data_IF_225282985257
#
_entry.id   IF_225282985257
#
_cell.length_a   1.000
_cell.length_b   1.000
_cell.length_c   1.000
_cell.angle_alpha   90.00
_cell.angle_beta   90.00
_cell.angle_gamma   90.00
#
_symmetry.space_group_name_H-M   'P 1'
#
loop_
_entity.id
_entity.type
_entity.pdbx_description
1 polymer ?
#
# COMPACT_ATOMS: atom_id res chain seq x y z
N UNK A 1 11.98 4.12 12.23
CA UNK A 1 11.65 4.11 10.95
C UNK A 1 10.42 4.58 10.85
N UNK A 2 10.65 4.72 9.37
CA UNK A 2 9.92 5.75 9.03
C UNK A 2 8.77 5.66 7.47
N UNK A 3 7.56 6.26 7.40
CA UNK A 3 6.58 5.88 6.73
C UNK A 3 6.92 5.53 5.61
N UNK A 4 8.05 6.52 5.14
CA UNK A 4 8.14 6.29 3.75
C UNK A 4 8.86 4.75 3.37
N UNK A 5 9.33 4.27 3.89
CA UNK A 5 10.50 2.96 4.00
C UNK A 5 9.22 1.86 3.66
N UNK A 6 7.87 2.04 3.71
CA UNK A 6 6.93 1.31 3.57
C UNK A 6 5.98 1.16 2.31
N UNK A 7 6.42 2.80 1.74
CA UNK A 7 5.91 3.22 0.56
C UNK A 7 6.78 2.93 -0.39
N UNK A 8 8.27 2.93 0.05
CA UNK A 8 9.36 2.82 -0.90
C UNK A 8 9.31 0.96 -1.43
N UNK A 9 9.10 0.39 -0.28
CA UNK A 9 8.91 -1.13 -0.83
C UNK A 9 7.79 -1.29 -1.61
N UNK A 10 6.80 -0.72 -1.37
CA UNK A 10 5.65 -0.98 -2.48
C UNK A 10 5.74 -0.24 -4.03
N UNK A 11 6.72 0.48 -3.88
CA UNK A 11 7.06 0.91 -5.20
C UNK A 11 7.74 0.37 -5.67
N UNK A 12 8.74 -0.56 -5.43
CA UNK A 12 10.03 -1.67 -5.66
C UNK A 12 9.25 -2.74 -6.12
N UNK A 13 7.73 -3.04 -5.38
CA UNK A 13 6.90 -4.00 -5.78
C UNK A 13 6.31 -4.14 -6.78
N UNK A 14 5.92 -2.74 -7.21
CA UNK A 14 5.29 -2.05 -8.21
C UNK A 14 5.52 -2.22 -9.81
N UNK A 15 7.75 -1.47 -9.51
CA UNK A 15 8.48 -1.36 -10.55
C UNK A 15 8.57 -2.92 -11.01
N UNK A 16 9.10 -3.81 -9.94
CA UNK A 16 8.74 -5.40 -10.40
C UNK A 16 8.16 -5.65 -11.29
N UNK A 17 6.73 -6.08 -10.93
CA UNK A 17 5.37 -6.03 -11.51
C UNK A 17 5.37 -5.23 -13.14
N UNK A 18 5.43 -3.90 -13.06
CA UNK A 18 5.47 -3.19 -14.32
C UNK A 18 6.21 -3.83 -14.93
N UNK A 19 7.92 -4.05 -14.85
CA UNK A 19 8.98 -4.88 -15.55
C UNK A 19 8.41 -5.76 -16.10
N UNK A 20 8.11 -7.13 -15.79
CA UNK A 20 7.87 -8.38 -15.82
C UNK A 20 6.96 -8.20 -16.82
N UNK A 21 5.52 -7.33 -16.65
CA UNK A 21 4.20 -7.09 -17.24
C UNK A 21 5.00 -6.76 -18.72
N UNK A 22 5.40 -5.85 -18.92
CA UNK A 22 6.01 -5.42 -20.13
C UNK A 22 6.71 -6.06 -20.72
N UNK A 23 8.20 -7.06 -20.46
CA UNK A 23 8.59 -8.16 -20.99
C UNK A 23 8.02 -9.07 -21.47
N UNK A 24 6.71 -9.56 -20.69
CA UNK A 24 6.11 -10.52 -21.34
C UNK A 24 5.06 -10.41 -22.31
N UNK A 25 4.26 -8.94 -22.23
CA UNK A 25 3.90 -7.95 -23.48
C UNK A 25 4.31 -7.90 -24.52
N UNK A 26 5.79 -7.45 -25.07
CA UNK A 26 6.80 -7.70 -25.98
C UNK A 26 6.70 -8.68 -26.32
N UNK A 27 7.24 -10.28 -25.47
CA UNK A 27 7.31 -10.97 -26.47
C UNK A 27 6.09 -11.76 -26.94
N UNK A 28 4.79 -11.42 -26.17
CA UNK A 28 3.60 -11.82 -26.67
C UNK A 28 3.64 -10.94 -28.16
N UNK A 29 3.67 -9.75 -27.89
CA UNK A 29 3.65 -8.81 -29.79
C UNK A 29 4.33 -9.37 -30.44
N UNK A 30 5.48 -9.68 -29.95
CA UNK A 30 6.21 -9.98 -31.08
C UNK A 30 6.12 -11.63 -32.10
N UNK A 31 5.37 -12.12 -31.20
CA UNK A 31 4.94 -13.64 -32.17
C UNK A 31 3.71 -13.16 -32.69
N UNK A 32 2.28 -12.54 -32.15
CA UNK A 32 1.75 -11.75 -33.13
C UNK A 32 1.81 -10.83 -34.05
N UNK A 33 2.74 -10.38 -33.79
CA UNK A 33 3.25 -9.55 -35.37
C UNK A 33 4.28 -10.03 -36.95
N UNK A 34 4.22 -11.34 -36.49
CA UNK A 34 4.83 -12.55 -37.48
C UNK A 34 3.66 -13.02 -38.21
N UNK A 35 2.48 -12.21 -38.35
CA UNK A 35 1.15 -13.00 -38.47
C UNK A 35 1.07 -12.95 -39.74
N UNK A 36 2.15 -12.98 -40.77
CA UNK A 36 1.29 -13.74 -42.51
C UNK A 36 1.77 -15.32 -42.01
N UNK A 37 1.90 -15.83 -41.02
CA UNK A 37 1.18 -17.37 -41.09
C UNK A 37 1.16 -17.72 -39.84
N UNK A 38 -0.61 -18.58 -39.83
CA UNK A 38 -0.44 -18.96 -38.19
C UNK A 38 0.15 -19.56 -37.92
N UNK A 39 0.47 -19.01 -36.37
CA UNK A 39 1.89 -19.93 -35.17
C UNK A 39 2.08 -21.60 -35.36
N UNK A 40 2.59 -21.59 -35.89
CA UNK A 40 2.78 -23.60 -35.99
C UNK A 40 2.74 -23.77 -34.19
N UNK A 41 2.15 -25.18 -34.11
CA UNK A 41 2.27 -25.63 -32.85
C UNK A 41 2.88 -25.20 -31.44
N UNK A 42 4.69 -24.98 -32.20
CA UNK A 42 5.44 -24.22 -31.03
C UNK A 42 5.53 -22.97 -30.54
N UNK A 43 4.77 -22.29 -31.62
CA UNK A 43 4.81 -20.75 -31.78
C UNK A 43 3.63 -20.35 -30.64
N UNK A 44 2.30 -21.09 -30.82
CA UNK A 44 0.87 -21.28 -30.50
C UNK A 44 1.53 -21.72 -28.64
N UNK A 45 2.03 -22.65 -28.48
CA UNK A 45 2.27 -23.39 -27.16
C UNK A 45 3.47 -22.29 -26.54
N UNK A 46 3.54 -21.52 -26.73
CA UNK A 46 5.11 -20.25 -26.45
C UNK A 46 3.90 -18.98 -26.02
N UNK A 47 3.17 -18.51 -27.06
CA UNK A 47 2.20 -17.35 -26.64
C UNK A 47 1.34 -17.48 -25.49
N UNK A 48 0.58 -18.94 -25.50
CA UNK A 48 -0.08 -19.64 -24.31
C UNK A 48 0.54 -19.49 -23.12
N UNK A 49 2.19 -19.94 -23.28
CA UNK A 49 2.59 -19.76 -21.97
C UNK A 49 3.27 -18.36 -21.78
N UNK A 50 3.11 -17.19 -22.32
CA UNK A 50 3.66 -16.23 -21.89
C UNK A 50 2.11 -15.70 -21.58
N UNK A 51 1.16 -15.63 -22.06
CA UNK A 51 0.30 -15.65 -21.81
C UNK A 51 -0.61 -15.77 -20.16
N UNK A 52 -0.45 -17.01 -20.09
CA UNK A 52 -0.54 -17.39 -19.05
C UNK A 52 0.31 -17.00 -17.98
N UNK A 53 1.64 -16.70 -18.05
CA UNK A 53 2.32 -16.12 -16.94
C UNK A 53 1.93 -14.66 -16.43
N UNK A 54 1.42 -13.91 -17.81
CA UNK A 54 0.89 -12.38 -17.86
C UNK A 54 -0.28 -12.45 -16.93
N UNK A 55 -1.29 -13.68 -16.96
CA UNK A 55 -2.40 -13.47 -16.50
C UNK A 55 -1.69 -13.96 -14.37
N UNK A 56 -0.49 -14.70 -14.30
CA UNK A 56 -0.15 -15.51 -13.46
C UNK A 56 0.32 -13.94 -12.60
N UNK A 57 0.56 -12.62 -13.16
CA UNK A 57 1.40 -11.55 -12.41
C UNK A 57 1.28 -11.42 -11.21
N UNK A 58 0.51 -10.99 -10.65
CA UNK A 58 -0.94 -10.91 -9.59
C UNK A 58 -0.45 -11.48 -8.51
N UNK A 59 -0.33 -13.07 -8.69
CA UNK A 59 -0.01 -14.03 -7.35
C UNK A 59 1.15 -13.92 -7.24
N UNK A 60 2.01 -13.58 -8.64
CA UNK A 60 3.83 -13.80 -7.77
C UNK A 60 4.06 -12.41 -7.13
N UNK A 61 3.01 -10.97 -7.81
CA UNK A 61 3.62 -9.96 -7.17
C UNK A 61 2.40 -9.62 -5.97
N UNK A 62 2.50 -10.46 -5.12
CA UNK A 62 1.57 -9.62 -3.98
C UNK A 62 1.39 -8.58 -3.51
N UNK A 63 3.07 -7.99 -2.99
CA UNK A 63 3.47 -7.16 -2.77
C UNK A 63 2.63 -5.69 -3.14
N UNK A 64 2.70 -5.91 -4.55
CA UNK A 64 2.06 -4.74 -5.56
C UNK A 64 0.54 -4.87 -5.70
N UNK A 65 0.28 -5.86 -5.59
CA UNK A 65 -1.55 -6.12 -5.73
C UNK A 65 -2.84 -5.11 -4.60
N UNK A 66 -1.80 -4.98 -3.72
CA UNK A 66 -2.44 -4.50 -1.90
C UNK A 66 -1.72 -3.65 -1.44
N UNK A 67 -1.80 -2.22 -1.62
CA UNK A 67 -1.26 -1.45 -1.20
C UNK A 67 -1.37 -1.19 0.65
N UNK A 68 -3.04 -2.00 0.79
CA UNK A 68 -2.84 -1.48 2.43
C UNK A 68 -2.26 -2.94 3.07
N UNK A 69 -2.58 -4.15 2.51
CA UNK A 69 -1.06 -5.19 3.13
C UNK A 69 0.14 -4.96 2.97
N UNK A 70 1.01 -4.23 2.19
CA UNK A 70 2.36 -3.94 1.93
C UNK A 70 2.62 -2.62 3.12
N UNK A 71 1.78 -1.49 3.17
CA UNK A 71 2.19 0.01 3.62
C UNK A 71 1.02 -0.13 4.88
N UNK A 72 -0.47 -0.11 4.60
CA UNK A 72 -1.53 0.48 5.74
C UNK A 72 -1.10 -0.42 7.16
N UNK A 73 -1.46 -1.90 7.08
CA UNK A 73 -1.43 -3.01 7.46
C UNK A 73 -0.14 -2.83 8.02
N UNK A 74 1.24 -3.29 8.00
CA UNK A 74 1.81 -3.05 9.05
C UNK A 74 2.03 -1.57 9.71
N UNK A 75 1.83 -0.53 9.21
CA UNK A 75 1.93 0.62 9.99
C UNK A 75 0.99 0.13 11.13
N UNK A 76 -0.14 -0.18 10.97
CA UNK A 76 -1.00 -0.64 12.20
C UNK A 76 -0.59 -0.94 12.85
N UNK A 77 -0.14 -2.20 12.48
CA UNK A 77 0.49 -3.52 13.64
C UNK A 77 1.42 -3.06 14.70
N UNK A 78 1.92 -2.36 13.89
CA UNK A 78 3.35 -1.87 14.42
C UNK A 78 2.94 -0.39 15.98
N UNK A 79 2.19 0.25 14.75
CA UNK A 79 1.74 1.31 15.98
C UNK A 79 1.25 0.54 17.18
N UNK A 80 -0.07 -0.64 16.92
CA UNK A 80 -0.58 -0.85 17.71
C UNK A 80 0.59 -2.01 18.83
N UNK A 81 0.82 -2.12 18.80
CA UNK A 81 2.39 -2.75 19.49
C UNK A 81 3.16 -2.56 20.16
N UNK A 82 2.92 -0.84 19.78
CA UNK A 82 3.64 0.26 20.59
C UNK A 82 3.08 0.63 21.54
N UNK A 83 1.87 0.82 21.19
CA UNK A 83 0.49 1.90 21.85
C UNK A 83 0.33 0.44 22.91
N UNK A 84 0.51 -0.61 23.15
CA UNK A 84 0.37 -1.51 24.17
C UNK A 84 -1.36 -1.58 24.29
N UNK A 85 -1.88 -2.40 25.18
CA UNK A 85 -2.80 -2.34 26.36
C UNK A 85 -3.45 -1.50 26.99
N UNK A 86 -2.19 -0.16 26.72
CA UNK A 86 -2.83 1.21 26.82
C UNK A 86 -4.34 1.89 26.39
N UNK A 87 -4.09 1.50 24.55
CA UNK A 87 -5.08 1.07 23.72
C UNK A 87 -5.60 0.77 23.19
N UNK A 88 -7.09 0.55 22.87
CA UNK A 88 -8.24 -0.50 21.87
C UNK A 88 -7.58 0.58 20.26
N UNK A 89 -7.27 -0.41 19.56
CA UNK A 89 -6.69 0.37 18.07
C UNK A 89 -8.18 -0.96 17.29
N UNK A 90 -8.39 0.08 15.90
CA UNK A 90 -9.60 -0.44 14.66
C UNK A 90 -8.66 0.18 13.24
N UNK A 91 -8.53 -1.26 12.83
CA UNK A 91 -8.29 -0.96 11.09
C UNK A 91 -9.40 -1.03 10.44
N UNK A 92 -9.78 0.03 9.53
CA UNK A 92 -10.63 0.31 8.79
C UNK A 92 -10.29 0.57 7.30
N UNK A 93 -10.48 -0.50 6.13
CA UNK A 93 -10.44 0.11 4.78
C UNK A 93 -11.50 0.92 4.08
N UNK A 94 -11.65 1.68 3.80
CA UNK A 94 -12.58 2.83 3.18
C UNK A 94 -12.45 2.49 1.49
N UNK A 95 -12.96 1.42 0.83
CA UNK A 95 -12.39 1.15 -0.63
C UNK A 95 -10.99 0.50 -0.50
N UNK A 96 -10.49 0.97 -1.90
CA UNK A 96 -9.29 -0.08 -2.47
C UNK A 96 -7.99 0.76 -2.26
N UNK A 97 -8.41 2.61 -1.89
CA UNK A 97 -7.51 3.81 -1.91
C UNK A 97 -7.32 4.04 -0.14
N UNK A 98 -8.44 3.82 0.17
CA UNK A 98 -8.35 4.28 1.50
C UNK A 98 -8.09 3.36 3.13
N UNK A 99 -7.38 3.72 3.61
CA UNK A 99 -7.61 3.33 4.91
C UNK A 99 -7.33 4.48 6.36
N UNK A 100 -7.81 3.33 6.70
CA UNK A 100 -8.30 4.76 8.74
C UNK A 100 -7.42 3.59 9.77
N UNK A 101 -6.52 4.10 10.35
CA UNK A 101 -6.47 3.25 11.56
C UNK A 101 -6.64 4.34 12.76
N UNK A 102 -7.53 3.87 14.17
CA UNK A 102 -7.99 4.34 14.90
C UNK A 102 -7.30 3.78 16.04
N UNK A 103 -6.90 4.62 17.27
CA UNK A 103 -6.27 3.97 18.82
C UNK A 103 -7.04 4.72 19.28
N UNK A 104 -7.64 4.31 20.63
CA UNK A 104 -8.35 5.46 21.66
C UNK A 104 -7.82 4.85 22.98
N UNK A 105 -7.69 5.63 24.02
CA UNK A 105 -7.31 5.10 25.02
C UNK A 105 -8.29 4.06 26.40
N UNK A 106 -7.24 3.09 26.22
CA UNK A 106 -8.48 2.07 26.78
C UNK A 106 -9.24 2.76 28.21
N UNK A 107 -8.54 3.53 29.07
CA UNK A 107 -9.85 4.41 30.55
C UNK A 107 -10.58 5.73 29.62
N UNK A 108 -9.74 6.30 29.05
CA UNK A 108 -10.44 7.68 28.29
C UNK A 108 -11.23 7.65 27.51
N UNK A 109 -11.50 6.66 26.60
CA UNK A 109 -12.20 6.30 25.19
C UNK A 109 -11.93 7.25 23.97
N UNK A 110 -12.99 8.06 23.86
CA UNK A 110 -12.52 8.65 22.43
C UNK A 110 -12.41 9.73 23.07
N UNK A 111 -11.99 10.07 24.42
CA UNK A 111 -11.79 11.43 24.50
C UNK A 111 -10.03 12.33 24.58
N UNK A 112 -9.31 10.66 24.44
CA UNK A 112 -7.94 10.65 24.15
C UNK A 112 -7.55 9.62 22.97
N UNK A 113 -6.91 9.92 22.36
CA UNK A 113 -6.86 8.83 20.87
C UNK A 113 -6.24 9.84 19.62
N UNK A 114 -5.86 8.64 18.43
CA UNK A 114 -5.06 9.31 17.66
C UNK A 114 -5.90 8.39 16.49
N UNK A 115 -6.41 9.13 15.49
CA UNK A 115 -6.82 8.08 13.96
C UNK A 115 -5.60 8.46 13.29
N UNK A 116 -5.05 7.99 12.29
CA UNK A 116 -4.61 8.12 11.08
C UNK A 116 -5.17 7.85 9.82
N UNK A 117 -5.67 8.55 8.78
CA UNK A 117 -6.26 8.59 7.61
C UNK A 117 -5.30 8.39 6.52
N UNK A 118 -5.17 7.49 5.85
CA UNK A 118 -3.93 7.16 4.44
C UNK A 118 -4.99 7.18 3.35
N UNK A 119 -3.97 7.50 2.28
CA UNK A 119 -4.95 8.05 1.19
C UNK A 119 -3.89 7.70 0.07
N UNK A 120 -4.08 6.64 -0.82
CA UNK A 120 -3.76 6.56 -1.97
C UNK A 120 -3.79 7.15 -3.17
N UNK A 121 -3.46 8.39 -3.55
CA UNK A 121 -3.92 8.79 -5.05
C UNK A 121 -4.18 8.25 -5.92
N UNK A 122 -4.00 7.11 -6.54
CA UNK A 122 -3.82 6.08 -7.64
C UNK A 122 -3.65 4.97 -6.82
N UNK A 123 -4.39 3.68 -7.30
CA UNK A 123 -4.18 2.23 -7.41
C UNK A 123 -3.23 2.37 -8.88
N UNK A 124 -2.09 1.68 -8.53
CA UNK A 124 -1.17 1.21 -9.53
C UNK A 124 -1.65 -0.11 -10.28
N UNK A 125 -2.90 -0.41 -10.31
CA UNK A 125 -2.94 -1.79 -10.93
C UNK A 125 -2.82 -2.22 -12.09
N UNK A 126 -2.50 -1.28 -12.90
CA UNK A 126 -1.59 -1.20 -14.42
C UNK A 126 -0.37 -1.33 -14.25
N UNK A 127 0.37 -1.34 -15.21
CA UNK A 127 2.15 -0.74 -14.87
C UNK A 127 1.67 0.65 -15.84
N UNK A 128 2.54 1.34 -14.85
CA UNK A 128 2.87 3.50 -14.85
C UNK A 128 3.89 3.36 -14.54
N UNK A 129 4.76 4.66 -15.08
CA UNK A 129 5.85 4.91 -14.67
C UNK A 129 5.65 6.39 -13.28
N UNK A 130 4.68 6.51 -13.35
CA UNK A 130 3.48 7.45 -12.00
C UNK A 130 4.29 6.91 -10.51
N UNK A 131 4.83 8.16 -9.81
CA UNK A 131 5.16 8.05 -8.47
C UNK A 131 3.82 7.79 -7.61
N UNK A 132 4.24 6.61 -6.80
CA UNK A 132 3.34 6.42 -5.66
C UNK A 132 2.96 7.65 -4.76
N UNK A 133 1.84 8.24 -4.61
CA UNK A 133 2.00 9.39 -3.70
C UNK A 133 0.55 8.83 -2.72
N UNK A 134 1.15 8.99 -1.69
CA UNK A 134 0.58 8.18 0.34
C UNK A 134 0.74 9.52 0.78
N UNK A 135 -0.90 10.24 0.87
CA UNK A 135 -1.21 11.32 1.99
C UNK A 135 -1.51 10.76 2.88
N UNK A 136 -1.08 11.25 4.48
CA UNK A 136 -1.17 10.84 5.16
C UNK A 136 -1.98 11.80 6.55
N UNK A 137 -2.88 11.81 6.74
CA UNK A 137 -3.55 12.75 8.06
C UNK A 137 -3.60 12.27 8.97
N UNK A 138 -3.10 12.79 10.29
CA UNK A 138 -3.60 12.36 11.60
C UNK A 138 -3.90 12.93 12.39
N UNK A 139 -5.26 12.38 12.94
CA UNK A 139 -5.90 13.65 14.15
C UNK A 139 -5.94 13.03 15.51
N UNK A 140 -5.13 13.80 16.53
CA UNK A 140 -4.99 13.93 17.47
C UNK A 140 -6.55 14.06 18.29
N UNK A 141 -6.62 13.80 19.50
CA UNK A 141 -7.94 13.81 20.22
C UNK A 141 -7.55 13.54 21.52
N UNK A 142 -7.36 14.80 22.48
CA UNK A 142 -7.11 15.08 23.73
C UNK A 142 -7.99 15.87 24.48
N UNK A 143 -8.19 15.34 25.88
CA UNK A 143 -9.44 16.75 26.85
C UNK A 143 -8.82 18.04 26.74
N UNK A 144 -7.80 18.50 26.31
CA UNK A 144 -7.19 19.82 26.62
C UNK A 144 -7.53 20.39 25.44
N UNK A 145 -6.99 20.09 24.21
CA UNK A 145 -6.98 20.55 22.64
C UNK A 145 -8.48 20.42 21.94
N UNK A 146 -8.79 19.92 22.62
CA UNK A 146 -10.05 18.86 21.68
C UNK A 146 -9.47 18.01 20.32
N UNK A 147 -9.84 17.99 19.16
CA UNK A 147 -9.25 17.10 17.86
C UNK A 147 -8.17 18.44 17.33
N UNK A 148 -7.14 18.08 16.82
CA UNK A 148 -6.10 18.96 15.99
C UNK A 148 -5.90 17.63 15.11
N UNK A 149 -5.56 18.14 13.66
CA UNK A 149 -5.37 17.63 12.15
C UNK A 149 -4.15 18.10 11.73
N UNK A 150 -2.89 17.00 11.29
CA UNK A 150 -1.96 17.57 10.73
C UNK A 150 -1.51 16.43 9.32
N UNK A 151 -1.18 17.04 8.74
CA UNK A 151 -0.62 16.08 7.56
C UNK A 151 1.06 15.77 7.90
N UNK A 152 0.83 14.69 7.72
CA UNK A 152 2.32 14.12 7.90
C UNK A 152 2.68 13.78 7.11
N UNK A 153 4.39 14.30 6.57
CA UNK A 153 5.20 13.68 5.39
C UNK A 153 5.91 12.42 5.30
N UNK A 154 6.11 11.69 4.77
CA UNK A 154 6.37 10.06 4.12
C UNK A 154 8.30 9.80 5.63
N UNK A 155 9.02 11.43 5.46
CA UNK A 155 10.17 11.21 6.26
C UNK A 155 9.55 11.21 8.04
N UNK A 156 8.18 11.72 8.56
CA UNK A 156 7.74 11.58 9.77
C UNK A 156 8.07 9.59 10.00
N UNK A 157 8.86 9.31 11.56
CA UNK A 157 8.72 8.32 12.12
C UNK A 157 7.64 7.96 12.73
N UNK A 158 7.87 6.37 12.36
CA UNK A 158 6.63 5.90 13.47
C UNK A 158 6.27 6.61 15.06
N UNK A 159 7.42 6.83 15.53
CA UNK A 159 7.55 7.45 16.67
C UNK A 159 7.24 8.66 16.77
N UNK A 160 7.40 9.74 16.21
CA UNK A 160 6.59 11.08 15.88
C UNK A 160 4.98 10.89 15.41
N UNK A 161 4.56 10.10 14.71
CA UNK A 161 3.40 9.48 14.92
C UNK A 161 2.53 9.35 16.37
N UNK A 162 3.69 8.89 16.94
CA UNK A 162 2.78 8.45 18.29
C UNK A 162 2.90 9.83 19.64
N UNK A 163 4.13 10.45 19.66
CA UNK A 163 4.37 11.69 20.36
C UNK A 163 3.37 12.05 20.92
N UNK A 164 2.09 12.64 20.11
CA UNK A 164 0.81 13.07 21.08
C UNK A 164 0.36 12.37 21.62
N UNK A 165 0.68 11.36 21.47
CA UNK A 165 -0.25 10.27 22.75
C UNK A 165 0.64 9.88 24.02
N UNK A 166 2.38 10.11 24.05
CA UNK A 166 3.18 10.18 25.34
C UNK A 166 3.34 10.87 25.71
N UNK A 167 2.87 12.08 25.25
CA UNK A 167 3.61 13.62 26.04
C UNK A 167 2.06 13.49 27.26
N UNK A 168 1.65 12.80 27.59
CA UNK A 168 0.73 12.97 28.84
C UNK A 168 0.60 11.95 29.91
#
# INVERSE_FOLDING_TARGET
>A
MKLGKFVTAYEQSLIALNREALELQDRISKIESGREMQPGGRLASRLGLYQHQLASLRNKHRGAVCWIGTVALPIFTILEKRLGIGYQSMFNREGDNQATLRFFHAASGFDQGLVLKMTLDRLCTEPSREIVNLMVVRSVIRPDTGRVDDRLTLDTTLTEVLTPLCAA
#
